data_IF_062016349684
#
_entry.id   IF_062016349684
#
_cell.length_a   1.000
_cell.length_b   1.000
_cell.length_c   1.000
_cell.angle_alpha   90.00
_cell.angle_beta   90.00
_cell.angle_gamma   90.00
#
_symmetry.space_group_name_H-M   'P 1'
#
loop_
_entity.id
_entity.type
_entity.pdbx_description
1 polymer ?
#
# COMPACT_ATOMS: atom_id res chain seq x y z
N UNK A 1 17.27 -3.96 -29.71
CA UNK A 1 16.03 -3.10 -29.89
C UNK A 1 15.15 -2.88 -28.88
N UNK A 2 14.77 -1.63 -28.36
CA UNK A 2 14.24 -1.89 -27.29
C UNK A 2 12.96 -1.99 -27.89
N UNK A 3 11.15 -2.58 -26.93
CA UNK A 3 9.75 -2.92 -27.48
C UNK A 3 9.00 -1.12 -27.83
N UNK A 4 9.55 -0.75 -26.70
CA UNK A 4 8.99 0.76 -26.85
C UNK A 4 7.52 1.01 -26.61
N UNK A 5 6.72 -0.22 -25.21
CA UNK A 5 5.51 0.05 -25.16
C UNK A 5 4.42 1.08 -25.12
N UNK A 6 3.58 1.38 -25.59
CA UNK A 6 2.27 2.46 -25.62
C UNK A 6 1.52 2.41 -24.73
N UNK A 7 1.41 3.11 -23.47
CA UNK A 7 0.47 2.65 -22.65
C UNK A 7 0.00 3.69 -21.77
N UNK A 8 -0.99 3.76 -20.98
CA UNK A 8 -1.68 4.52 -20.39
C UNK A 8 -1.18 4.48 -18.68
N UNK A 9 -0.39 3.13 -18.61
CA UNK A 9 0.35 3.34 -17.00
C UNK A 9 -0.12 1.97 -16.70
N UNK A 10 0.03 1.85 -15.53
CA UNK A 10 0.10 0.70 -14.32
C UNK A 10 -1.67 -0.23 -14.63
N UNK A 11 -2.29 -1.07 -14.69
CA UNK A 11 -3.71 -1.71 -14.25
C UNK A 11 -3.85 -1.89 -13.42
N UNK A 12 -3.35 -3.05 -12.53
CA UNK A 12 -3.81 -3.53 -11.63
C UNK A 12 -1.86 -4.10 -10.75
N UNK A 13 -2.44 -4.11 -9.89
CA UNK A 13 -0.98 -4.62 -8.79
C UNK A 13 -1.57 -5.89 -8.16
N UNK A 14 -1.18 -6.70 -8.36
CA UNK A 14 -1.77 -8.19 -7.24
C UNK A 14 -0.37 -8.54 -6.20
N UNK A 15 -0.97 -8.45 -4.89
CA UNK A 15 -0.33 -8.75 -3.95
C UNK A 15 -1.04 -9.94 -2.85
N UNK A 16 0.11 -10.78 -1.94
CA UNK A 16 -0.36 -11.69 -1.29
C UNK A 16 -0.75 -11.30 -0.02
N UNK A 17 -1.40 -12.00 0.90
CA UNK A 17 -1.60 -12.09 2.25
C UNK A 17 -1.75 -13.46 2.83
N UNK A 18 -1.49 -13.28 3.93
CA UNK A 18 -1.13 -14.72 5.40
C UNK A 18 -2.89 -14.69 5.18
N UNK A 19 -3.92 -14.07 5.35
CA UNK A 19 -5.35 -13.70 5.93
C UNK A 19 -5.97 -13.07 5.09
N UNK A 20 -6.80 -13.05 4.10
CA UNK A 20 -7.99 -12.10 3.37
C UNK A 20 -8.83 -11.28 4.61
N UNK A 21 -9.44 -11.87 5.63
CA UNK A 21 -10.33 -11.20 6.66
C UNK A 21 -9.56 -9.99 7.33
N UNK A 22 -8.48 -10.68 7.64
CA UNK A 22 -7.35 -9.92 8.20
C UNK A 22 -7.18 -8.58 7.45
N UNK A 23 -6.61 -8.51 6.33
CA UNK A 23 -6.25 -7.84 5.31
C UNK A 23 -7.43 -7.05 4.89
N UNK A 24 -8.61 -7.50 4.51
CA UNK A 24 -9.22 -6.61 4.37
C UNK A 24 -9.58 -5.80 5.51
N UNK A 25 -10.08 -6.20 6.61
CA UNK A 25 -10.42 -5.53 7.31
C UNK A 25 -9.26 -4.38 7.58
N UNK A 26 -8.05 -4.34 7.28
CA UNK A 26 -7.16 -3.64 7.26
C UNK A 26 -6.99 -2.76 6.61
N UNK A 27 -7.52 -2.75 5.22
CA UNK A 27 -7.72 -1.99 4.25
C UNK A 27 -8.44 -1.08 3.75
N UNK A 28 -10.36 -1.74 4.36
CA UNK A 28 -11.21 -1.28 4.19
C UNK A 28 -11.72 -0.62 5.30
N UNK A 29 -11.75 -0.95 6.83
CA UNK A 29 -12.10 -0.02 7.80
C UNK A 29 -10.80 0.48 8.27
N UNK A 30 -9.53 0.08 8.87
CA UNK A 30 -8.18 0.73 9.35
C UNK A 30 -8.13 2.11 8.11
N UNK A 31 -7.85 1.87 7.38
CA UNK A 31 -7.01 2.54 6.08
C UNK A 31 -7.91 3.46 5.81
N UNK A 32 -9.08 2.54 5.47
CA UNK A 32 -10.58 3.19 4.86
C UNK A 32 -10.99 3.44 2.79
N UNK A 33 -10.01 2.50 2.66
CA UNK A 33 -9.90 2.24 0.64
C UNK A 33 -11.96 1.41 0.68
N UNK A 34 -11.95 1.79 -0.19
CA UNK A 34 -13.33 1.51 -1.00
C UNK A 34 -12.76 -0.41 -1.55
N UNK A 35 -13.73 -1.15 -0.77
CA UNK A 35 -13.47 -2.24 -1.26
C UNK A 35 -14.50 -2.51 -2.22
N UNK A 36 -14.30 -2.96 -3.81
CA UNK A 36 -15.60 -2.78 -4.80
C UNK A 36 -15.38 -3.91 -5.87
N UNK A 37 -14.64 -5.04 -5.40
CA UNK A 37 -14.59 -6.44 -5.83
C UNK A 37 -14.23 -7.56 -4.83
N UNK A 38 -14.92 -8.85 -4.43
CA UNK A 38 -14.45 -9.17 -2.91
C UNK A 38 -15.25 -10.67 -3.75
N UNK A 39 -14.30 -11.47 -3.89
CA UNK A 39 -14.94 -13.12 -3.90
C UNK A 39 -14.40 -13.62 -2.33
N UNK A 40 -14.46 -14.96 -2.52
CA UNK A 40 -13.47 -16.13 -1.52
C UNK A 40 -12.22 -16.21 -1.90
N UNK A 41 -11.50 -15.93 -2.87
CA UNK A 41 -10.42 -15.83 -2.91
C UNK A 41 -9.72 -14.93 -3.38
N UNK A 42 -9.89 -13.32 -3.29
CA UNK A 42 -9.56 -12.10 -3.67
C UNK A 42 -10.45 -11.22 -3.14
N UNK A 43 -9.89 -9.78 -2.57
CA UNK A 43 -10.37 -8.38 -2.87
C UNK A 43 -9.58 -7.81 -3.49
N UNK A 44 -10.45 -6.60 -3.58
CA UNK A 44 -9.51 -5.29 -4.59
C UNK A 44 -9.97 -3.49 -4.37
N UNK A 45 -9.25 -3.35 -4.15
CA UNK A 45 -9.65 -1.34 -4.04
C UNK A 45 -8.82 -0.68 -5.25
N UNK A 46 -9.55 0.79 -5.83
CA UNK A 46 -8.73 1.33 -6.72
C UNK A 46 -8.09 1.95 -5.68
N UNK A 47 -6.80 2.61 -6.15
CA UNK A 47 -6.39 3.57 -5.53
C UNK A 47 -5.47 4.95 -6.99
N UNK A 48 -6.49 5.79 -7.13
CA UNK A 48 -6.22 6.76 -8.31
C UNK A 48 -6.87 5.83 -9.38
N UNK A 49 -5.95 5.55 -10.26
CA UNK A 49 -6.56 4.93 -12.14
C UNK A 49 -5.81 3.13 -11.35
N UNK A 50 -4.85 2.92 -10.61
CA UNK A 50 -4.56 1.70 -10.64
C UNK A 50 -5.40 0.80 -9.34
N UNK A 51 -5.85 -0.66 -9.86
CA UNK A 51 -6.68 -1.54 -8.96
C UNK A 51 -5.26 -2.11 -7.59
N UNK A 52 -5.49 -2.17 -6.79
CA UNK A 52 -4.71 -3.25 -6.02
C UNK A 52 -5.49 -4.65 -5.41
N UNK A 53 -5.19 -5.75 -5.65
CA UNK A 53 -5.72 -6.75 -5.34
C UNK A 53 -4.98 -7.92 -4.55
N UNK A 54 -5.76 -8.32 -3.69
CA UNK A 54 -5.51 -9.18 -2.49
C UNK A 54 -5.42 -10.57 -2.66
N UNK A 55 -4.67 -11.53 -3.19
CA UNK A 55 -5.09 -13.06 -3.17
C UNK A 55 -4.73 -13.80 -1.40
N UNK A 56 -4.81 -14.63 -0.94
CA UNK A 56 -4.08 -15.56 0.01
C UNK A 56 -2.66 -16.10 -0.94
N UNK A 57 -2.18 -16.12 0.14
CA UNK A 57 -0.84 -16.51 -0.10
C UNK A 57 -0.88 -18.28 0.06
N UNK A 58 0.41 -18.70 -0.42
CA UNK A 58 0.60 -20.57 -0.23
C UNK A 58 1.17 -20.92 1.37
N UNK A 59 1.54 -19.88 1.75
CA UNK A 59 2.23 -19.64 3.13
C UNK A 59 2.15 -18.87 4.26
N UNK A 60 2.51 -18.70 4.89
CA UNK A 60 1.94 -17.80 6.35
C UNK A 60 3.94 -16.83 6.01
N UNK A 61 4.48 -17.71 5.53
CA UNK A 61 5.76 -16.84 5.53
C UNK A 61 5.66 -14.93 5.73
N UNK A 62 6.41 -14.58 6.53
CA UNK A 62 6.57 -12.82 6.39
C UNK A 62 6.91 -12.45 5.21
N UNK A 63 6.46 -11.29 4.93
CA UNK A 63 7.07 -10.19 3.74
C UNK A 63 8.45 -9.66 4.07
N UNK A 64 9.04 -9.74 3.06
CA UNK A 64 10.32 -9.49 3.01
C UNK A 64 10.99 -9.05 1.84
N UNK A 65 11.16 -7.12 2.09
CA UNK A 65 11.80 -6.41 1.41
C UNK A 65 13.03 -6.43 0.50
N UNK A 66 14.35 -7.26 1.15
CA UNK A 66 14.62 -7.48 0.59
C UNK A 66 15.05 -8.59 -0.21
N UNK A 67 14.26 -9.36 -0.57
CA UNK A 67 14.27 -10.27 -2.27
C UNK A 67 13.66 -9.80 -2.95
N UNK A 68 14.13 -10.62 -4.19
CA UNK A 68 13.66 -9.84 -5.39
C UNK A 68 12.42 -9.51 -5.59
N UNK A 69 11.29 -8.79 -5.88
CA UNK A 69 10.50 -8.17 -5.60
C UNK A 69 10.06 -7.12 -5.74
N UNK A 70 8.95 -6.82 -4.21
CA UNK A 70 8.38 -5.67 -3.85
C UNK A 70 9.57 -5.45 -3.03
N UNK A 71 9.96 -3.88 -2.80
CA UNK A 71 10.47 -3.44 -1.67
C UNK A 71 8.80 -2.74 -0.70
N UNK A 72 8.63 -1.61 -1.23
CA UNK A 72 7.11 -0.90 -1.25
C UNK A 72 6.35 -0.49 -2.05
N UNK A 73 5.51 -0.11 -1.48
CA UNK A 73 4.20 0.74 -2.72
C UNK A 73 4.29 2.18 -1.94
N UNK A 74 4.41 2.96 -2.37
CA UNK A 74 4.09 5.05 -2.21
C UNK A 74 3.10 5.16 -2.53
N UNK A 75 2.13 5.76 -2.16
CA UNK A 75 0.65 6.32 -2.42
C UNK A 75 1.02 8.00 -2.51
N UNK A 76 0.58 8.33 -3.84
CA UNK A 76 0.78 9.63 -3.86
C UNK A 76 0.06 11.18 -2.77
N UNK A 77 0.47 11.78 -2.43
CA UNK A 77 -0.14 12.40 -1.45
C UNK A 77 -0.02 14.17 -1.88
N UNK A 78 -1.20 14.82 -1.70
CA UNK A 78 -0.70 16.14 -2.83
C UNK A 78 -0.62 17.28 -1.65
N UNK A 79 -0.83 17.04 -0.24
CA UNK A 79 -0.66 17.97 0.64
C UNK A 79 -0.08 18.13 1.87
N UNK A 80 0.97 18.49 2.50
CA UNK A 80 1.33 18.34 4.26
C UNK A 80 0.05 18.44 5.44
N UNK A 81 -1.15 18.37 5.07
CA UNK A 81 -2.02 18.97 5.81
C UNK A 81 -2.66 17.44 5.40
N UNK A 82 -2.55 16.65 4.25
CA UNK A 82 -3.37 15.46 3.98
C UNK A 82 -2.10 14.69 4.44
N UNK A 83 -0.82 14.34 4.70
CA UNK A 83 0.23 13.65 5.17
C UNK A 83 -0.41 13.50 6.25
N UNK A 84 0.01 14.82 7.19
CA UNK A 84 -0.17 14.74 8.91
C UNK A 84 -1.27 14.38 9.01
N UNK A 85 -2.42 14.94 8.28
CA UNK A 85 -4.07 13.91 9.01
C UNK A 85 -3.67 12.40 8.92
N UNK A 86 -2.83 11.64 7.66
CA UNK A 86 -2.90 10.02 7.32
C UNK A 86 -1.95 9.65 8.65
N UNK A 87 -0.74 10.27 8.59
CA UNK A 87 0.08 10.07 9.82
C UNK A 87 -0.54 10.13 11.61
N UNK A 88 -1.28 10.85 11.64
CA UNK A 88 -2.20 11.01 13.25
C UNK A 88 -3.08 9.74 13.06
N UNK A 89 -3.41 9.54 11.90
CA UNK A 89 -4.93 8.53 11.69
C UNK A 89 -4.23 7.10 11.89
N UNK A 90 -3.09 6.63 11.43
CA UNK A 90 -2.04 5.76 11.52
C UNK A 90 -1.86 5.42 13.36
N UNK A 91 -1.70 6.43 13.34
CA UNK A 91 -1.33 6.48 15.06
C UNK A 91 -2.34 6.51 16.09
N UNK A 92 -3.81 7.20 15.94
CA UNK A 92 -4.41 6.48 16.36
C UNK A 92 -5.41 5.51 16.28
N UNK A 93 -4.80 4.68 15.19
CA UNK A 93 -5.41 2.86 14.60
C UNK A 93 -4.64 2.04 15.69
N UNK A 94 -3.14 2.59 15.77
CA UNK A 94 -2.37 1.54 16.40
C UNK A 94 -1.42 0.66 15.47
N UNK A 95 -1.67 1.70 14.24
CA UNK A 95 -0.59 0.93 12.98
C UNK A 95 0.41 1.47 13.16
N UNK A 96 1.62 0.46 13.00
CA UNK A 96 3.18 0.98 12.77
C UNK A 96 3.58 2.05 12.23
N UNK A 97 4.52 3.05 12.39
CA UNK A 97 4.54 3.74 11.16
C UNK A 97 5.38 4.67 11.69
N UNK A 98 6.51 5.23 10.93
CA UNK A 98 7.43 6.25 10.98
C UNK A 98 7.28 7.64 11.51
N UNK A 99 5.58 8.06 11.35
CA UNK A 99 5.87 9.81 11.57
C UNK A 99 6.15 10.07 9.74
N UNK A 100 6.03 11.26 10.23
CA UNK A 100 5.80 12.63 8.91
C UNK A 100 7.41 12.36 8.81
N UNK A 101 8.30 11.74 7.99
CA UNK A 101 9.99 12.06 7.59
C UNK A 101 10.38 12.47 5.91
N UNK A 102 10.97 13.13 6.26
CA UNK A 102 11.70 13.92 5.10
C UNK A 102 12.78 12.45 4.28
N UNK A 103 12.62 12.20 2.93
CA UNK A 103 12.95 11.59 2.00
C UNK A 103 14.44 12.17 1.62
N UNK A 104 15.56 11.78 2.04
CA UNK A 104 16.92 12.72 1.59
C UNK A 104 16.99 12.81 0.18
N UNK A 105 16.88 11.53 -0.34
CA UNK A 105 17.42 11.24 -1.72
C UNK A 105 16.28 12.68 -2.52
N UNK A 106 14.92 12.36 -2.48
CA UNK A 106 14.13 13.30 -3.12
C UNK A 106 13.77 13.98 -2.95
N UNK A 107 14.24 14.77 -1.77
CA UNK A 107 13.89 16.20 -0.73
C UNK A 107 12.24 15.73 -0.64
N UNK A 108 11.59 14.82 -0.29
CA UNK A 108 10.01 14.67 -0.26
C UNK A 108 9.42 14.14 1.20
N UNK A 109 8.58 14.62 1.87
CA UNK A 109 7.96 14.18 3.01
C UNK A 109 7.49 12.96 2.88
N UNK A 110 7.24 11.84 3.70
CA UNK A 110 6.61 10.66 3.55
C UNK A 110 6.14 10.39 4.73
N UNK A 111 5.04 9.13 5.10
CA UNK A 111 4.97 8.62 6.05
C UNK A 111 4.72 6.69 5.49
N UNK A 112 5.58 5.92 6.70
CA UNK A 112 5.69 4.60 6.00
C UNK A 112 5.01 3.89 7.13
N UNK A 113 3.95 3.04 6.81
CA UNK A 113 3.09 2.16 7.38
C UNK A 113 3.75 0.49 6.98
N UNK A 114 2.94 -0.15 8.45
CA UNK A 114 2.83 -1.83 7.94
C UNK A 114 1.65 -2.38 7.59
N UNK A 115 1.51 -3.08 7.00
CA UNK A 115 -0.16 -3.81 7.23
C UNK A 115 -0.01 -5.32 8.37
N UNK A 116 -0.90 -6.07 7.72
CA UNK A 116 -0.82 -7.09 9.14
C UNK A 116 0.46 -8.14 8.34
N UNK A 117 0.69 -8.34 7.63
CA UNK A 117 1.87 -9.29 6.95
C UNK A 117 3.02 -8.61 6.93
N UNK A 118 3.55 -6.79 7.50
CA UNK A 118 4.59 -6.74 6.99
C UNK A 118 4.88 -5.78 5.70
N UNK A 119 3.79 -6.06 4.46
CA UNK A 119 4.08 -5.35 3.49
C UNK A 119 4.16 -3.48 3.75
N UNK A 120 5.43 -3.06 3.54
CA UNK A 120 5.39 -1.51 3.55
C UNK A 120 4.55 -0.56 2.53
N UNK A 121 3.89 -0.15 3.22
CA UNK A 121 3.24 1.39 2.36
C UNK A 121 3.54 2.63 2.78
N UNK A 122 3.58 3.48 1.82
CA UNK A 122 4.02 5.06 1.98
C UNK A 122 2.84 5.73 1.83
N UNK A 123 2.62 6.70 2.42
CA UNK A 123 1.59 7.92 1.81
C UNK A 123 3.46 8.91 1.12
N UNK A 124 3.47 9.87 0.54
CA UNK A 124 4.54 10.38 -0.01
C UNK A 124 3.74 11.59 -1.04
N UNK A 125 4.67 12.42 -1.03
CA UNK A 125 4.38 14.23 -0.90
C UNK A 125 4.77 14.09 -2.52
N UNK A 126 3.67 14.18 -3.66
CA UNK A 126 4.40 14.87 -4.89
C UNK A 126 5.13 15.89 -4.94
#
# INVERSE_FOLDING_TARGET
>A
MAINPKTPGIHHINLRCSDLNAAKNFYQNIIGFPVVLETSELFAFPVGSVFIVFKKADDNAQFNPFTIGTDHLAIACESEEELNRVAKGLSDAGVENTGVKLDSTLQKQYVAFKDPDRIQWEFYMV
#
